data_IF_796922463170
#
_entry.id   IF_796922463170
#
_cell.length_a   1.000
_cell.length_b   1.000
_cell.length_c   1.000
_cell.angle_alpha   90.00
_cell.angle_beta   90.00
_cell.angle_gamma   90.00
#
_symmetry.space_group_name_H-M   'P 1'
#
loop_
_entity.id
_entity.type
_entity.pdbx_description
1 polymer ?
#
# COMPACT_ATOMS: atom_id res chain seq x y z
N UNK A 1 -22.59 -15.67 19.98
CA UNK A 1 -22.57 -14.20 20.50
C UNK A 1 -21.55 -14.02 19.26
N UNK A 2 -22.08 -13.29 18.08
CA UNK A 2 -21.09 -12.84 17.29
C UNK A 2 -20.42 -11.33 17.83
N UNK A 3 -18.79 -11.79 17.76
CA UNK A 3 -18.30 -10.77 18.02
C UNK A 3 -18.20 -9.86 16.89
N UNK A 4 -18.63 -8.56 17.04
CA UNK A 4 -18.45 -7.61 15.79
C UNK A 4 -17.23 -7.46 15.90
N UNK A 5 -16.26 -8.20 15.09
CA UNK A 5 -15.01 -7.23 14.27
C UNK A 5 -14.89 -6.04 14.59
N UNK A 6 -14.04 -5.42 15.18
CA UNK A 6 -14.04 -3.60 15.36
C UNK A 6 -12.63 -3.58 15.02
N UNK A 7 -12.75 -3.62 13.17
CA UNK A 7 -11.39 -3.60 12.65
C UNK A 7 -10.95 -2.18 12.61
N UNK A 8 -11.25 -1.15 12.40
CA UNK A 8 -11.30 -0.13 12.90
C UNK A 8 -10.48 0.58 14.13
N UNK A 9 -10.53 -0.53 15.02
CA UNK A 9 -10.36 -0.21 16.39
C UNK A 9 -8.54 -1.18 16.33
N UNK A 10 -8.26 -1.38 15.54
CA UNK A 10 -6.50 -2.50 15.09
C UNK A 10 -5.80 -1.32 14.99
N UNK A 11 -4.55 -1.76 15.54
CA UNK A 11 -3.45 -0.14 15.87
C UNK A 11 -3.16 -0.15 13.94
N UNK A 12 -2.63 0.78 13.75
CA UNK A 12 -2.49 0.94 12.64
C UNK A 12 -3.68 0.91 11.41
N UNK A 13 -5.07 0.75 12.03
CA UNK A 13 -6.02 0.59 10.93
C UNK A 13 -6.69 1.83 11.08
N UNK A 14 -7.19 2.71 9.99
CA UNK A 14 -7.91 3.95 9.97
C UNK A 14 -8.82 3.64 9.24
N UNK A 15 -10.80 3.62 9.49
CA UNK A 15 -11.59 3.83 8.88
C UNK A 15 -12.09 5.17 8.27
N UNK A 16 -13.17 5.08 7.49
CA UNK A 16 -14.01 6.30 7.46
C UNK A 16 -12.84 7.50 6.76
N UNK A 17 -13.91 8.48 6.03
CA UNK A 17 -13.30 9.89 5.29
C UNK A 17 -13.27 10.71 6.90
N UNK A 18 -12.66 11.67 7.00
CA UNK A 18 -12.40 12.87 7.95
C UNK A 18 -14.24 13.27 7.70
N UNK A 19 -14.91 13.85 8.72
CA UNK A 19 -16.30 14.44 8.46
C UNK A 19 -17.49 13.31 9.04
N UNK A 20 -17.33 11.60 9.30
CA UNK A 20 -18.07 11.21 9.68
C UNK A 20 -18.68 11.61 11.14
N UNK A 21 -19.69 10.98 10.94
CA UNK A 21 -20.22 11.21 12.99
C UNK A 21 -19.35 9.68 13.35
N UNK A 22 -19.55 10.03 14.82
CA UNK A 22 -18.43 9.12 16.01
C UNK A 22 -19.14 7.98 15.87
N UNK A 23 -20.31 7.31 15.57
CA UNK A 23 -21.04 6.29 15.30
C UNK A 23 -21.01 5.12 14.56
N UNK A 24 -20.54 5.91 13.73
CA UNK A 24 -19.88 4.96 11.97
C UNK A 24 -18.68 4.57 12.14
N UNK A 25 -18.01 4.50 13.35
CA UNK A 25 -16.45 4.08 13.19
C UNK A 25 -15.94 2.89 13.97
N UNK A 26 -17.14 1.90 13.63
CA UNK A 26 -16.08 0.58 14.60
C UNK A 26 -15.98 -0.96 13.37
N UNK A 27 -16.98 0.04 12.45
CA UNK A 27 -16.67 -1.64 11.10
C UNK A 27 -17.07 -0.65 9.88
N UNK A 28 -16.80 0.63 9.72
CA UNK A 28 -15.94 1.71 8.18
C UNK A 28 -15.48 0.88 7.34
N UNK A 29 -15.33 1.46 6.08
CA UNK A 29 -14.34 1.09 5.12
C UNK A 29 -12.94 1.60 5.69
N UNK A 30 -12.37 0.40 5.15
CA UNK A 30 -10.92 1.05 5.42
C UNK A 30 -9.79 2.19 4.27
N UNK A 31 -9.51 3.25 4.64
CA UNK A 31 -8.93 4.24 4.45
C UNK A 31 -7.30 4.29 4.42
N UNK A 32 -6.64 4.11 5.72
CA UNK A 32 -5.58 4.04 5.58
C UNK A 32 -4.68 2.79 6.22
N UNK A 33 -3.75 2.66 6.28
CA UNK A 33 -3.05 1.85 7.28
C UNK A 33 -1.57 2.17 7.25
N UNK A 34 -1.50 2.47 8.76
CA UNK A 34 -0.27 2.75 9.32
C UNK A 34 0.51 2.09 10.20
N UNK A 35 0.99 1.09 9.64
CA UNK A 35 2.31 0.01 10.19
C UNK A 35 3.26 0.17 10.04
N UNK A 36 4.43 1.30 10.02
CA UNK A 36 5.82 1.81 10.16
C UNK A 36 6.23 1.25 11.33
N UNK A 37 7.68 0.67 11.25
CA UNK A 37 8.18 0.80 12.58
C UNK A 37 8.44 -0.73 13.32
N UNK A 38 6.83 -1.51 13.05
CA UNK A 38 6.25 -2.43 14.02
C UNK A 38 6.92 -4.03 13.40
N UNK A 39 7.93 -3.98 12.95
CA UNK A 39 8.83 -5.07 13.01
C UNK A 39 8.13 -5.98 12.63
N UNK A 40 7.22 -6.34 12.01
CA UNK A 40 6.86 -7.02 11.28
C UNK A 40 6.72 -7.80 10.07
N UNK A 41 7.14 -8.98 9.56
CA UNK A 41 7.52 -9.95 8.99
C UNK A 41 6.64 -10.82 7.90
N UNK A 42 6.68 -11.45 7.10
CA UNK A 42 5.70 -12.25 6.27
C UNK A 42 5.80 -12.06 4.64
N UNK A 43 4.44 -12.05 4.06
CA UNK A 43 4.40 -11.18 2.54
C UNK A 43 3.04 -10.66 2.50
N UNK A 44 2.96 -9.62 1.80
CA UNK A 44 1.89 -8.42 1.51
C UNK A 44 1.14 -9.84 0.78
N UNK A 45 -0.69 -9.90 1.45
CA UNK A 45 -1.28 -10.88 1.21
C UNK A 45 -2.17 -10.53 -0.18
N UNK A 46 -2.50 -11.59 -1.08
CA UNK A 46 -3.58 -10.80 -2.05
C UNK A 46 -4.64 -10.07 -2.13
N UNK A 47 -5.28 -10.50 -0.89
CA UNK A 47 -6.26 -9.95 -0.44
C UNK A 47 -6.59 -8.44 0.04
N UNK A 48 -4.94 -7.94 0.21
CA UNK A 48 -5.11 -6.27 0.11
C UNK A 48 -6.38 -5.84 -0.68
N UNK A 49 -6.00 -6.34 -1.70
CA UNK A 49 -7.19 -5.72 -3.21
C UNK A 49 -8.26 -5.24 -2.85
N UNK A 50 -8.83 -6.22 -1.77
CA UNK A 50 -10.13 -6.69 -0.85
C UNK A 50 -10.36 -4.89 -0.46
N UNK A 51 -9.48 -4.06 -0.12
CA UNK A 51 -9.18 -2.71 0.54
C UNK A 51 -9.75 -1.93 -0.46
N UNK A 52 -10.99 -1.70 -1.81
CA UNK A 52 -10.91 -1.12 -2.88
C UNK A 52 -11.05 0.70 -2.04
N UNK A 53 -11.54 1.00 -0.99
CA UNK A 53 -11.43 2.34 -0.22
C UNK A 53 -9.90 3.04 0.22
N UNK A 54 -9.07 2.36 0.63
CA UNK A 54 -7.70 2.73 0.86
C UNK A 54 -7.06 3.37 -0.11
N UNK A 55 -6.46 4.61 0.49
CA UNK A 55 -6.09 6.09 -0.02
C UNK A 55 -4.49 5.74 0.56
N UNK A 56 -4.45 5.52 1.40
CA UNK A 56 -2.62 5.72 2.14
C UNK A 56 -2.39 3.84 2.53
N UNK A 57 -1.13 3.50 2.07
CA UNK A 57 -0.70 2.26 2.88
C UNK A 57 0.86 2.58 3.06
N UNK A 58 0.96 2.35 4.49
CA UNK A 58 2.48 2.48 4.88
C UNK A 58 2.67 1.48 5.79
N UNK A 59 4.01 0.71 5.20
CA UNK A 59 4.96 -0.04 6.06
C UNK A 59 5.86 -0.10 6.22
N UNK A 60 6.23 1.01 5.88
CA UNK A 60 8.06 1.27 6.09
C UNK A 60 8.34 0.92 7.42
N UNK A 61 9.79 0.47 6.88
CA UNK A 61 10.93 0.19 8.17
C UNK A 61 10.06 -1.48 8.87
N UNK A 62 10.09 -2.24 8.38
CA UNK A 62 9.60 -3.36 8.49
C UNK A 62 10.48 -4.76 8.25
N UNK A 63 10.35 -5.98 8.12
CA UNK A 63 10.83 -6.82 8.09
C UNK A 63 9.97 -7.61 7.04
N UNK A 64 9.18 -7.09 5.83
CA UNK A 64 8.43 -7.52 5.03
C UNK A 64 9.22 -8.26 4.11
N UNK A 65 8.83 -9.14 3.26
CA UNK A 65 9.14 -10.04 2.56
C UNK A 65 8.48 -10.18 1.15
N UNK A 66 8.62 -11.20 0.07
CA UNK A 66 7.93 -11.64 -0.64
C UNK A 66 8.17 -10.65 -1.88
N UNK A 67 7.08 -10.89 -2.98
CA UNK A 67 6.44 -9.84 -3.68
C UNK A 67 5.55 -8.46 -3.50
N UNK A 68 5.57 -7.97 -4.23
CA UNK A 68 4.12 -6.87 -4.59
C UNK A 68 3.07 -7.66 -5.20
N UNK A 69 2.30 -7.67 -4.87
CA UNK A 69 1.00 -8.77 -5.58
C UNK A 69 0.22 -8.47 -6.49
N UNK A 70 -0.31 -8.33 -7.75
CA UNK A 70 -0.94 -7.44 -8.48
C UNK A 70 -2.43 -6.68 -8.31
N UNK A 71 -2.81 -7.73 -7.21
CA UNK A 71 -4.07 -7.38 -6.65
C UNK A 71 -3.65 -6.05 -6.30
N UNK A 72 -2.96 -5.34 -5.85
CA UNK A 72 -2.43 -3.86 -5.39
C UNK A 72 -3.05 -2.54 -6.56
N UNK A 73 -2.97 -3.38 -7.72
CA UNK A 73 -3.95 -2.70 -8.71
C UNK A 73 -5.44 -2.49 -8.71
N UNK A 74 -5.67 -3.12 -7.73
CA UNK A 74 -7.09 -3.22 -7.59
C UNK A 74 -7.91 -1.99 -6.59
N UNK A 75 -6.94 -1.28 -5.70
CA UNK A 75 -7.07 -0.43 -4.97
C UNK A 75 -7.40 0.89 -6.00
N UNK A 76 -8.55 1.41 -6.26
CA UNK A 76 -8.55 2.38 -7.75
C UNK A 76 -8.50 3.83 -6.40
N UNK A 77 -8.59 4.12 -5.24
CA UNK A 77 -8.39 5.29 -4.59
C UNK A 77 -7.25 5.17 -4.19
N UNK A 78 -6.10 4.42 -4.22
CA UNK A 78 -4.52 5.04 -3.90
C UNK A 78 -4.21 6.07 -3.89
N UNK A 79 -3.81 6.46 -3.12
CA UNK A 79 -2.92 7.88 -3.26
C UNK A 79 -1.35 7.71 -2.80
N UNK A 80 -0.88 7.27 -1.82
CA UNK A 80 0.44 6.71 -1.22
C UNK A 80 0.31 5.32 -0.85
N UNK A 81 1.62 5.19 -1.51
CA UNK A 81 2.52 3.92 -1.43
C UNK A 81 3.99 4.01 -0.61
N UNK A 82 3.94 3.21 0.55
CA UNK A 82 5.31 3.54 1.38
C UNK A 82 6.07 2.13 1.81
N UNK A 83 6.58 1.66 1.75
CA UNK A 83 6.98 0.38 1.61
C UNK A 83 8.42 0.15 1.52
N UNK A 84 9.10 1.43 2.02
CA UNK A 84 10.45 1.26 1.77
C UNK A 84 11.24 0.78 2.98
N UNK A 85 12.72 0.25 3.51
CA UNK A 85 12.96 -0.34 4.57
C UNK A 85 12.60 -1.60 4.71
N UNK A 86 12.64 -2.25 3.52
CA UNK A 86 11.72 -3.75 4.07
C UNK A 86 12.91 -4.67 3.11
N UNK A 87 12.91 -5.99 3.41
CA UNK A 87 13.23 -7.03 1.85
C UNK A 87 12.35 -7.52 0.97
N UNK A 88 11.31 -6.84 0.33
CA UNK A 88 10.51 -6.98 -0.90
C UNK A 88 11.28 -7.32 -2.23
N UNK A 89 11.34 -8.43 -2.80
CA UNK A 89 11.45 -8.48 -3.54
C UNK A 89 10.85 -9.13 -5.05
N UNK A 90 11.68 -9.66 -6.23
CA UNK A 90 10.79 -9.13 -7.86
C UNK A 90 10.54 -8.30 -8.41
N UNK A 91 9.56 -8.23 -9.16
CA UNK A 91 9.02 -6.81 -9.82
C UNK A 91 8.66 -6.01 -9.51
N UNK A 92 8.18 -4.49 -9.52
CA UNK A 92 7.39 -3.48 -9.67
C UNK A 92 6.17 -4.13 -10.54
N UNK A 93 5.03 -4.88 -10.03
CA UNK A 93 3.78 -5.22 -10.77
C UNK A 93 3.29 -4.58 -11.92
N UNK A 94 2.79 -4.68 -13.40
CA UNK A 94 2.58 -3.84 -14.34
C UNK A 94 1.38 -2.96 -13.87
N UNK A 95 0.20 -3.49 -12.64
CA UNK A 95 -0.96 -3.12 -12.49
C UNK A 95 -1.07 -1.84 -12.01
N UNK A 96 0.53 -1.01 -11.46
CA UNK A 96 0.67 -0.16 -10.84
C UNK A 96 0.15 0.87 -11.51
N UNK A 97 0.03 1.07 -12.98
CA UNK A 97 -0.65 1.83 -13.75
C UNK A 97 -2.08 1.86 -13.84
N UNK A 98 -2.89 1.25 -13.03
CA UNK A 98 -4.28 1.01 -13.22
C UNK A 98 -4.00 2.21 -11.62
N UNK A 99 -3.66 2.57 -11.06
CA UNK A 99 -3.95 3.29 -9.69
C UNK A 99 -3.35 4.95 -9.86
N UNK A 100 -5.07 5.53 -10.51
CA UNK A 100 -4.68 6.83 -11.49
C UNK A 100 -4.85 7.93 -10.46
N UNK A 101 -4.98 7.87 -9.50
CA UNK A 101 -4.97 8.87 -7.76
C UNK A 101 -3.48 8.70 -7.25
N UNK A 102 -2.52 7.43 -7.31
CA UNK A 102 -1.10 7.64 -7.00
C UNK A 102 -0.26 9.13 -7.11
N UNK A 103 -0.43 9.30 -6.20
CA UNK A 103 0.74 10.82 -5.94
C UNK A 103 2.17 10.46 -5.47
N UNK A 104 2.51 9.29 -4.78
CA UNK A 104 3.92 9.01 -4.07
C UNK A 104 3.96 7.94 -4.08
N UNK A 105 4.93 7.35 -4.45
CA UNK A 105 5.39 5.51 -4.14
C UNK A 105 6.62 6.08 -3.97
N UNK A 106 7.23 5.30 -2.67
CA UNK A 106 8.22 5.07 -1.80
C UNK A 106 8.96 3.71 -2.01
N UNK A 107 9.60 2.96 -2.55
CA UNK A 107 9.58 1.44 -2.71
C UNK A 107 11.42 1.67 -2.08
N UNK A 108 12.23 2.32 -1.67
CA UNK A 108 13.43 2.47 -1.94
C UNK A 108 14.02 1.50 -0.86
N UNK A 109 14.96 0.95 -0.51
CA UNK A 109 16.09 0.21 0.01
C UNK A 109 15.07 -1.14 0.78
N UNK A 110 14.91 -1.74 -0.89
CA UNK A 110 14.30 -3.38 -0.82
C UNK A 110 15.52 -4.16 -1.70
N UNK A 111 14.52 -5.21 -2.23
CA UNK A 111 15.19 -5.90 -3.30
C UNK A 111 14.95 -5.93 -4.28
N UNK A 112 14.04 -5.05 -4.70
CA UNK A 112 13.24 -5.23 -6.17
C UNK A 112 14.17 -5.45 -7.07
N UNK A 113 13.86 -5.86 -8.39
CA UNK A 113 14.46 -6.57 -9.32
C UNK A 113 14.26 -6.26 -11.15
N UNK A 114 14.51 -6.28 -11.77
CA UNK A 114 14.11 -5.90 -13.15
C UNK A 114 14.01 -4.20 -13.41
N UNK A 115 12.99 -4.11 -15.06
CA UNK A 115 12.70 -2.99 -15.67
C UNK A 115 11.77 -2.43 -14.47
N UNK A 116 11.62 -0.95 -14.29
CA UNK A 116 10.77 0.34 -13.89
C UNK A 116 9.28 -0.13 -15.34
N UNK A 117 7.94 -0.79 -14.69
CA UNK A 117 7.38 -1.12 -15.82
C UNK A 117 6.92 0.42 -16.57
N UNK A 118 6.49 0.18 -17.95
CA UNK A 118 6.40 1.61 -18.56
C UNK A 118 4.86 1.84 -18.28
N UNK A 119 3.88 1.01 -17.64
CA UNK A 119 2.66 1.32 -16.64
C UNK A 119 3.44 2.28 -16.23
N UNK A 120 4.14 2.48 -15.20
CA UNK A 120 4.00 3.88 -14.67
C UNK A 120 3.98 4.98 -15.24
N UNK A 121 3.81 4.99 -16.47
CA UNK A 121 4.23 5.95 -17.65
C UNK A 121 2.60 6.95 -17.33
N UNK A 122 2.08 5.98 -17.39
CA UNK A 122 0.33 6.38 -17.10
C UNK A 122 -0.28 7.16 -16.14
N UNK A 123 0.50 6.93 -15.20
CA UNK A 123 0.08 7.28 -13.88
C UNK A 123 1.01 9.05 -13.60
N UNK A 124 2.20 8.91 -14.34
CA UNK A 124 3.14 10.51 -14.39
C UNK A 124 2.66 11.87 -14.23
N UNK A 125 1.12 11.59 -14.51
CA UNK A 125 0.49 13.15 -14.59
C UNK A 125 0.02 13.35 -13.27
N UNK A 126 -0.83 12.53 -12.34
CA UNK A 126 -0.71 12.65 -11.23
C UNK A 126 0.49 12.54 -9.92
N UNK A 127 1.50 11.67 -9.92
CA UNK A 127 2.60 11.36 -9.56
C UNK A 127 3.48 12.93 -9.74
N UNK A 128 3.66 12.91 -8.05
CA UNK A 128 4.68 13.69 -7.30
C UNK A 128 5.90 13.12 -6.99
N UNK A 129 5.78 11.90 -6.62
CA UNK A 129 7.21 11.19 -6.23
C UNK A 129 7.25 9.97 -6.35
N UNK A 130 8.52 9.65 -6.92
CA UNK A 130 8.78 7.87 -7.32
C UNK A 130 10.24 7.95 -6.65
N UNK A 131 9.90 6.89 -5.57
CA UNK A 131 11.83 6.60 -4.92
C UNK A 131 11.64 5.17 -4.88
N UNK A 132 12.50 4.73 -5.89
CA UNK A 132 12.91 3.18 -6.21
C UNK A 132 14.67 3.06 -5.83
N UNK A 133 15.07 4.52 -5.66
CA UNK A 133 16.52 3.93 -4.93
C UNK A 133 16.91 2.95 -3.88
N UNK A 134 17.77 2.47 -4.15
CA UNK A 134 18.47 1.45 -3.40
C UNK A 134 17.64 0.25 -3.46
N UNK A 135 17.99 -0.27 -4.46
CA UNK A 135 17.23 -1.30 -5.08
C UNK A 135 17.72 -2.29 -6.12
N UNK A 136 17.58 -3.32 -6.99
CA UNK A 136 18.61 -4.04 -8.37
C UNK A 136 17.71 -3.92 -9.31
N UNK A 137 16.91 -2.72 -9.26
CA UNK A 137 16.58 -2.35 -10.61
C UNK A 137 17.53 -1.83 -12.20
N UNK A 138 17.43 -2.76 -13.34
CA UNK A 138 17.80 -2.28 -14.54
C UNK A 138 17.41 -1.21 -14.93
#
# INVERSE_FOLDING_TARGET
MEETELHCYWHGVHCNEEGDEEYERTNGPVVRIELEGNGLNGTIPSEIGLLSTLHFVTLQDNAITGTIPSEVGMLSELSYIHMNGNEISGTIPTEIGKLYNLEDISLEDNNLVGSIPSEVGLIQHQLNRLNLSTNHLN
#
